data_IF_603984459906
#
_entry.id   IF_603984459906
#
_cell.length_a   1.000
_cell.length_b   1.000
_cell.length_c   1.000
_cell.angle_alpha   90.00
_cell.angle_beta   90.00
_cell.angle_gamma   90.00
#
_symmetry.space_group_name_H-M   'P 1'
#
loop_
_entity.id
_entity.type
_entity.pdbx_description
1 polymer ?
#
# COMPACT_ATOMS: atom_id res chain seq x y z
N UNK A 1 27.56 26.90 20.98
CA UNK A 1 27.11 26.13 20.14
C UNK A 1 25.87 25.24 21.51
N UNK A 2 25.11 24.42 20.53
CA UNK A 2 23.46 23.55 20.91
C UNK A 2 22.56 24.53 21.03
N UNK A 3 21.88 24.41 19.98
CA UNK A 3 21.04 24.40 19.53
C UNK A 3 20.13 22.87 19.89
N UNK A 4 19.13 23.34 21.08
CA UNK A 4 18.43 22.70 21.48
C UNK A 4 17.11 22.11 20.12
N UNK A 5 16.91 21.19 20.01
CA UNK A 5 15.76 20.92 18.89
C UNK A 5 14.67 20.86 19.80
N UNK A 6 13.44 21.13 19.23
CA UNK A 6 12.59 21.02 19.96
C UNK A 6 11.99 19.62 19.17
N UNK A 7 12.23 18.68 19.72
CA UNK A 7 11.28 17.01 19.38
C UNK A 7 9.84 17.46 20.04
N UNK A 8 8.99 17.81 18.88
CA UNK A 8 7.79 17.93 19.17
C UNK A 8 7.42 16.48 19.43
N UNK A 9 6.56 15.76 20.85
CA UNK A 9 5.99 14.54 20.87
C UNK A 9 5.29 14.57 19.34
N UNK A 10 5.40 13.01 19.17
CA UNK A 10 4.72 12.47 17.71
C UNK A 10 3.65 12.15 18.67
N UNK A 11 2.36 13.21 18.07
CA UNK A 11 0.91 12.88 18.10
C UNK A 11 0.87 11.55 18.19
N UNK A 12 -0.17 10.89 19.65
CA UNK A 12 -0.27 9.84 20.32
C UNK A 12 -1.91 9.62 18.90
N UNK A 13 -1.65 9.61 18.28
CA UNK A 13 -3.02 9.22 17.01
C UNK A 13 -2.26 9.12 15.76
N UNK A 14 -3.13 8.30 14.79
CA UNK A 14 -2.73 8.41 13.32
C UNK A 14 -3.67 8.73 12.63
N UNK A 15 -4.05 9.85 11.62
CA UNK A 15 -5.01 10.37 10.97
C UNK A 15 -5.19 9.58 9.92
N UNK A 16 -4.63 8.59 9.86
CA UNK A 16 -4.92 7.15 8.46
C UNK A 16 -5.40 5.85 8.81
N UNK A 17 -6.43 5.44 8.16
CA UNK A 17 -6.43 3.70 8.42
C UNK A 17 -5.37 3.00 8.53
N UNK A 18 -4.74 2.39 9.42
CA UNK A 18 -3.96 1.69 9.78
C UNK A 18 -2.50 1.62 11.06
N UNK A 19 -2.81 2.44 11.84
CA UNK A 19 -1.79 2.81 13.10
C UNK A 19 -2.78 3.37 14.51
N UNK A 20 -2.36 2.25 15.47
CA UNK A 20 -2.96 3.21 16.81
C UNK A 20 -3.97 2.89 17.20
N UNK A 21 -5.15 3.31 17.96
CA UNK A 21 -6.10 2.29 18.57
C UNK A 21 -7.09 2.10 17.27
N UNK A 22 -7.35 3.00 16.03
CA UNK A 22 -8.34 2.30 15.16
C UNK A 22 -8.02 0.92 14.85
N UNK A 23 -6.48 0.67 14.78
CA UNK A 23 -6.37 -0.69 13.84
C UNK A 23 -6.24 -1.84 15.77
N UNK A 24 -6.04 -1.44 17.02
CA UNK A 24 -6.39 -2.64 17.92
C UNK A 24 -8.08 -2.25 18.32
N UNK A 25 -8.47 -1.86 18.14
CA UNK A 25 -9.94 -1.36 18.35
C UNK A 25 -10.56 -2.65 16.79
N UNK A 26 -10.70 -2.51 15.95
CA UNK A 26 -10.58 -3.24 14.77
C UNK A 26 -9.95 -4.98 14.38
N UNK A 27 -9.22 -4.34 14.42
CA UNK A 27 -8.40 -6.34 15.57
C UNK A 27 -9.31 -7.01 16.44
N UNK A 28 -9.66 -5.94 17.72
CA UNK A 28 -10.57 -6.62 18.95
C UNK A 28 -12.06 -6.96 18.49
N UNK A 29 -12.41 -6.19 17.49
CA UNK A 29 -13.51 -6.46 16.87
C UNK A 29 -13.81 -7.78 15.48
N UNK A 30 -12.80 -7.82 14.80
CA UNK A 30 -12.75 -9.03 14.28
C UNK A 30 -12.49 -10.27 15.08
N UNK A 31 -11.63 -10.41 16.10
CA UNK A 31 -11.27 -11.51 17.05
C UNK A 31 -12.59 -11.47 17.44
N UNK A 32 -13.25 -10.94 18.53
CA UNK A 32 -14.85 -11.15 18.87
C UNK A 32 -15.90 -11.87 18.07
N UNK A 33 -15.80 -11.37 16.58
CA UNK A 33 -16.54 -12.09 15.89
C UNK A 33 -16.19 -13.58 15.41
N UNK A 34 -14.61 -13.94 15.25
CA UNK A 34 -14.27 -15.27 15.06
C UNK A 34 -14.96 -15.99 16.60
N UNK A 35 -14.65 -15.46 17.67
CA UNK A 35 -14.86 -16.24 18.48
C UNK A 35 -16.81 -16.30 18.91
N UNK A 36 -17.34 -15.67 18.14
CA UNK A 36 -18.63 -16.26 18.08
C UNK A 36 -18.86 -17.01 16.93
N UNK A 37 -18.66 -16.75 16.08
CA UNK A 37 -18.61 -18.02 15.06
C UNK A 37 -18.35 -19.15 15.26
N UNK A 38 -16.86 -19.13 16.81
CA UNK A 38 -16.57 -20.66 17.02
C UNK A 38 -17.28 -21.01 18.03
N UNK A 39 -18.25 -20.43 18.72
CA UNK A 39 -19.15 -20.76 19.87
C UNK A 39 -20.42 -21.07 19.04
N UNK A 40 -20.61 -20.25 17.89
CA UNK A 40 -22.40 -20.69 17.16
C UNK A 40 -21.73 -22.29 16.76
N UNK A 41 -20.74 -22.22 15.61
CA UNK A 41 -20.25 -23.50 15.00
C UNK A 41 -20.16 -24.73 16.15
N UNK A 42 -19.81 -24.35 17.73
CA UNK A 42 -19.61 -25.70 18.63
C UNK A 42 -21.39 -25.86 19.17
N UNK A 43 -22.38 -24.54 19.10
CA UNK A 43 -23.66 -24.67 19.66
C UNK A 43 -24.43 -25.78 18.31
N UNK A 44 -24.16 -25.41 17.55
CA UNK A 44 -24.80 -26.02 16.34
C UNK A 44 -24.31 -27.40 15.92
N UNK A 45 -22.92 -28.26 16.25
CA UNK A 45 -22.46 -29.16 16.36
C UNK A 45 -23.10 -29.87 18.17
N UNK A 46 -24.06 -30.08 18.64
CA UNK A 46 -24.79 -30.22 19.63
C UNK A 46 -23.78 -31.65 20.39
N UNK A 47 -23.14 -31.05 21.27
CA UNK A 47 -22.50 -32.05 22.35
C UNK A 47 -22.23 -33.60 21.69
N UNK A 48 -20.45 -33.25 21.39
CA UNK A 48 -19.62 -34.67 21.79
C UNK A 48 -17.93 -34.11 20.92
N UNK A 49 -17.16 -34.05 20.99
CA UNK A 49 -15.73 -34.10 20.90
C UNK A 49 -15.43 -34.92 20.39
N UNK A 50 -14.82 -34.83 18.66
CA UNK A 50 -14.60 -36.07 18.06
C UNK A 50 -13.72 -37.18 18.47
N UNK A 51 -14.12 -37.87 19.47
CA UNK A 51 -13.88 -39.20 19.97
C UNK A 51 -12.97 -39.68 18.40
N UNK A 52 -11.90 -40.08 18.27
CA UNK A 52 -11.16 -40.03 17.13
C UNK A 52 -12.08 -41.50 16.22
N UNK A 53 -12.06 -40.96 15.06
CA UNK A 53 -12.89 -41.85 14.66
C UNK A 53 -12.21 -42.80 14.18
N UNK A 54 -12.41 -43.77 14.77
CA UNK A 54 -12.34 -45.81 14.49
C UNK A 54 -11.78 -45.64 13.40
N UNK A 55 -10.48 -46.06 12.28
CA UNK A 55 -10.19 -45.61 10.78
C UNK A 55 -11.03 -47.04 11.07
N UNK A 56 -11.93 -47.33 9.58
CA UNK A 56 -12.94 -48.06 9.11
C UNK A 56 -11.51 -48.71 7.99
N UNK A 57 -11.07 -49.50 8.41
CA UNK A 57 -10.42 -50.70 8.06
C UNK A 57 -10.65 -51.33 6.36
N UNK A 58 -11.83 -51.24 6.32
CA UNK A 58 -12.60 -52.30 5.51
C UNK A 58 -13.48 -51.64 4.75
N UNK A 59 -12.96 -50.39 3.65
CA UNK A 59 -13.29 -50.24 2.68
C UNK A 59 -12.51 -50.73 1.40
N UNK A 60 -12.86 -52.17 0.69
CA UNK A 60 -12.25 -52.07 -0.34
C UNK A 60 -11.84 -50.60 -1.26
N UNK A 61 -11.22 -49.59 -1.22
CA UNK A 61 -10.56 -48.88 -2.16
C UNK A 61 -9.78 -49.75 -3.29
N UNK A 62 -10.88 -49.73 -4.56
CA UNK A 62 -10.72 -50.10 -5.96
C UNK A 62 -9.44 -48.98 -6.28
N UNK A 63 -8.12 -49.06 -6.25
CA UNK A 63 -6.83 -48.18 -6.19
C UNK A 63 -6.80 -49.02 -8.37
N UNK A 64 -7.20 -48.16 -8.73
CA UNK A 64 -7.00 -47.75 -10.09
C UNK A 64 -5.50 -47.36 -9.97
N UNK A 65 -4.76 -48.10 -10.77
CA UNK A 65 -3.63 -47.29 -11.55
C UNK A 65 -3.17 -46.37 -11.69
N UNK A 66 -3.43 -44.99 -10.89
CA UNK A 66 -3.48 -43.31 -10.85
C UNK A 66 -2.34 -43.57 -11.95
N UNK A 67 -2.17 -42.91 -13.16
CA UNK A 67 -1.09 -42.95 -14.21
C UNK A 67 -0.61 -41.72 -13.28
N UNK A 68 0.18 -41.09 -12.54
CA UNK A 68 0.62 -39.86 -11.71
C UNK A 68 1.93 -40.20 -11.05
N UNK A 69 3.55 -40.37 -11.77
CA UNK A 69 4.72 -40.47 -11.34
C UNK A 69 4.70 -39.31 -10.49
N UNK A 70 4.56 -39.45 -9.16
CA UNK A 70 4.33 -38.12 -8.06
C UNK A 70 5.49 -37.38 -7.92
N UNK A 71 5.64 -36.66 -8.90
CA UNK A 71 7.40 -35.77 -8.76
C UNK A 71 7.52 -36.21 -7.45
N UNK A 72 8.81 -35.92 -7.26
CA UNK A 72 9.32 -35.32 -5.66
C UNK A 72 8.78 -34.20 -5.03
N UNK A 73 8.22 -34.44 -3.90
CA UNK A 73 7.62 -33.03 -3.35
C UNK A 73 9.05 -32.16 -3.02
N UNK A 74 10.04 -32.38 -3.14
CA UNK A 74 10.76 -31.68 -3.65
C UNK A 74 11.23 -30.45 -4.67
N UNK A 75 10.82 -31.59 -5.79
CA UNK A 75 10.84 -30.93 -7.07
C UNK A 75 9.26 -29.96 -7.53
N UNK A 76 8.54 -29.90 -6.12
CA UNK A 76 7.12 -28.95 -6.87
C UNK A 76 7.30 -27.94 -5.90
N UNK A 77 8.24 -28.14 -4.52
CA UNK A 77 8.50 -27.12 -3.66
C UNK A 77 10.01 -26.01 -4.46
N UNK A 78 10.76 -26.88 -4.90
CA UNK A 78 12.09 -25.66 -5.55
C UNK A 78 11.09 -25.12 -6.41
N UNK A 79 10.50 -25.53 -7.89
CA UNK A 79 9.34 -24.89 -8.73
C UNK A 79 8.77 -23.22 -8.27
N UNK A 80 7.76 -24.00 -7.11
CA UNK A 80 7.17 -23.04 -5.78
C UNK A 80 7.80 -21.88 -5.27
N UNK A 81 9.11 -22.03 -4.70
CA UNK A 81 9.99 -21.11 -4.55
C UNK A 81 11.01 -20.16 -5.66
N UNK A 82 10.90 -20.64 -6.91
CA UNK A 82 11.78 -20.15 -7.75
C UNK A 82 10.60 -19.27 -8.05
N UNK A 83 9.06 -19.54 -8.57
CA UNK A 83 8.29 -18.53 -9.22
C UNK A 83 8.21 -17.45 -8.19
N UNK A 84 8.05 -17.85 -6.62
CA UNK A 84 7.96 -16.95 -5.44
C UNK A 84 9.47 -15.70 -5.77
N UNK A 85 10.32 -15.81 -5.88
CA UNK A 85 11.50 -15.52 -5.85
C UNK A 85 10.97 -14.35 -7.23
N UNK A 86 10.70 -15.25 -8.47
CA UNK A 86 10.27 -14.65 -9.42
C UNK A 86 9.46 -13.27 -9.37
N UNK A 87 8.20 -13.81 -8.96
CA UNK A 87 7.35 -12.29 -8.61
C UNK A 87 7.49 -11.15 -7.76
N UNK A 88 8.56 -11.79 -6.95
CA UNK A 88 8.82 -10.94 -5.70
C UNK A 88 10.07 -9.85 -6.71
N UNK A 89 11.11 -10.46 -7.20
CA UNK A 89 12.06 -9.35 -8.14
C UNK A 89 11.22 -8.74 -9.19
N UNK A 90 10.20 -9.45 -9.85
CA UNK A 90 8.91 -8.31 -10.75
C UNK A 90 8.90 -7.32 -9.85
N UNK A 91 7.72 -7.26 -8.98
CA UNK A 91 7.46 -6.50 -7.84
C UNK A 91 8.31 -5.44 -7.52
N UNK A 92 9.19 -5.85 -7.25
CA UNK A 92 10.41 -4.92 -6.90
C UNK A 92 11.01 -3.94 -7.45
N UNK A 93 11.06 -4.80 -9.20
CA UNK A 93 11.65 -3.36 -9.93
C UNK A 93 10.29 -3.02 -10.55
N UNK A 94 9.00 -2.83 -10.20
CA UNK A 94 8.32 -2.60 -10.43
C UNK A 94 7.73 -1.14 -9.10
N UNK A 95 8.35 -1.52 -8.20
CA UNK A 95 7.60 -0.40 -7.31
C UNK A 95 8.80 0.73 -7.07
N UNK A 96 10.57 -0.20 -7.56
CA UNK A 96 11.89 1.21 -7.56
C UNK A 96 11.38 2.01 -9.11
N UNK A 97 10.82 1.48 -9.99
CA UNK A 97 10.37 2.26 -11.17
C UNK A 97 9.24 3.70 -10.72
N UNK A 98 8.11 3.01 -10.05
CA UNK A 98 7.52 4.03 -9.84
C UNK A 98 7.68 4.55 -8.66
N UNK A 99 8.37 4.84 -7.40
CA UNK A 99 9.35 5.27 -6.62
C UNK A 99 10.10 6.63 -8.06
N UNK A 100 10.78 5.89 -8.62
CA UNK A 100 11.88 6.58 -9.19
C UNK A 100 10.67 7.90 -10.18
N UNK A 101 9.80 7.06 -11.37
CA UNK A 101 8.98 8.36 -11.41
C UNK A 101 8.44 9.31 -10.13
N UNK A 102 7.94 8.80 -8.92
CA UNK A 102 7.44 10.07 -8.13
C UNK A 102 8.44 10.87 -7.83
N UNK A 103 9.76 10.33 -7.49
CA UNK A 103 10.93 11.04 -7.42
C UNK A 103 11.11 12.31 -8.41
N UNK A 104 10.99 11.61 -9.66
CA UNK A 104 11.33 12.80 -10.90
C UNK A 104 10.38 13.32 -11.02
N UNK A 105 8.81 13.29 -10.94
CA UNK A 105 7.37 14.11 -10.41
C UNK A 105 7.80 15.41 -9.52
N UNK A 106 8.23 14.76 -8.62
CA UNK A 106 8.56 15.65 -7.04
C UNK A 106 9.74 16.92 -7.49
N UNK A 107 10.75 15.78 -7.77
CA UNK A 107 11.96 17.55 -8.01
C UNK A 107 11.45 18.14 -9.46
N UNK A 108 10.85 18.14 -10.07
CA UNK A 108 10.41 18.39 -11.28
C UNK A 108 9.42 19.91 -10.62
N UNK A 109 8.63 18.97 -9.91
CA UNK A 109 7.27 19.82 -9.31
C UNK A 109 8.00 21.31 -8.43
N UNK A 110 9.34 21.11 -7.36
CA UNK A 110 10.02 21.68 -6.36
C UNK A 110 10.48 22.35 -7.20
N UNK A 111 11.01 22.37 -8.16
CA UNK A 111 12.14 23.16 -9.18
C UNK A 111 11.31 24.20 -10.25
N UNK A 112 10.03 23.63 -10.67
CA UNK A 112 8.87 24.66 -11.10
C UNK A 112 8.46 25.99 -9.97
N UNK A 113 7.79 24.88 -8.85
CA UNK A 113 7.63 26.16 -7.85
C UNK A 113 8.83 27.23 -7.05
N UNK A 114 10.19 26.68 -7.66
CA UNK A 114 11.49 27.56 -6.68
C UNK A 114 11.26 28.70 -7.92
N UNK A 115 11.52 28.39 -9.27
CA UNK A 115 11.67 29.24 -10.19
C UNK A 115 10.02 30.08 -10.58
N UNK A 116 9.28 29.78 -10.25
CA UNK A 116 8.20 30.73 -10.26
C UNK A 116 7.96 31.30 -8.88
N UNK A 117 8.56 31.16 -7.71
CA UNK A 117 9.15 31.97 -6.76
C UNK A 117 10.11 32.76 -6.99
N UNK A 118 11.28 32.19 -7.09
CA UNK A 118 12.26 33.92 -7.74
C UNK A 118 12.01 34.92 -8.55
N UNK A 119 11.38 34.33 -9.40
CA UNK A 119 10.09 35.16 -10.97
C UNK A 119 9.55 36.02 -10.08
N UNK A 120 8.48 36.11 -9.05
CA UNK A 120 7.41 36.60 -8.37
C UNK A 120 7.80 37.61 -7.16
N UNK A 121 9.14 37.39 -6.76
CA UNK A 121 9.97 37.67 -5.95
C UNK A 121 11.18 38.90 -6.51
N UNK A 122 10.90 39.18 -7.20
CA UNK A 122 11.48 40.57 -8.17
C UNK A 122 10.36 41.43 -8.12
N UNK A 123 11.59 42.54 -7.29
CA UNK A 123 11.05 43.93 -7.64
C UNK A 123 11.58 45.12 -7.90
N UNK A 124 10.80 46.17 -7.86
CA UNK A 124 11.96 47.14 -8.09
C UNK A 124 12.60 47.65 -7.40
N UNK A 125 13.58 48.93 -7.20
CA UNK A 125 14.41 49.60 -6.43
C UNK A 125 13.67 50.19 -5.39
N UNK A 126 12.26 50.49 -5.44
CA UNK A 126 10.97 51.33 -4.38
C UNK A 126 10.02 49.71 -3.59
N UNK A 127 10.74 48.75 -4.27
CA UNK A 127 9.80 47.50 -3.23
C UNK A 127 8.77 47.39 -4.02
N UNK A 128 8.71 47.97 -5.08
CA UNK A 128 7.41 47.41 -5.98
C UNK A 128 7.45 46.30 -6.57
N UNK A 129 6.54 45.08 -6.66
CA UNK A 129 6.69 43.74 -7.33
C UNK A 129 6.78 44.63 -8.84
N UNK A 130 7.09 43.76 -9.89
CA UNK A 130 7.70 43.59 -11.01
C UNK A 130 6.72 43.52 -11.77
N UNK A 131 5.34 44.21 -12.49
CA UNK A 131 4.05 43.92 -12.83
C UNK A 131 4.68 42.38 -14.04
N UNK A 132 5.76 42.66 -15.19
CA UNK A 132 5.67 42.07 -15.92
C UNK A 132 5.76 40.34 -15.53
N UNK A 133 6.46 40.17 -14.62
CA UNK A 133 6.45 38.81 -13.66
C UNK A 133 5.34 38.04 -13.98
N UNK A 134 4.73 39.10 -13.02
CA UNK A 134 3.33 38.57 -12.03
C UNK A 134 2.29 38.26 -13.54
N UNK A 135 2.20 39.19 -14.69
CA UNK A 135 1.24 39.39 -15.84
C UNK A 135 1.49 38.04 -16.10
N UNK A 136 3.29 37.20 -17.06
CA UNK A 136 3.30 36.24 -16.75
C UNK A 136 2.99 34.90 -16.65
N UNK A 137 2.72 34.78 -15.31
CA UNK A 137 2.20 33.52 -14.51
C UNK A 137 0.78 33.90 -14.21
N UNK A 138 -0.08 35.48 -14.88
CA UNK A 138 -1.24 34.89 -14.38
C UNK A 138 -1.99 34.63 -15.56
N UNK A 139 -1.30 35.07 -16.92
CA UNK A 139 -1.43 34.42 -18.62
C UNK A 139 -1.34 32.84 -18.42
N UNK A 140 0.02 32.55 -17.72
CA UNK A 140 0.01 31.21 -17.46
C UNK A 140 -1.77 30.56 -17.58
N UNK A 141 -1.18 30.79 -16.41
CA UNK A 141 -2.81 30.17 -15.48
C UNK A 141 -4.17 30.12 -15.98
N UNK A 142 -4.51 31.40 -16.49
CA UNK A 142 -5.87 32.09 -17.65
C UNK A 142 -5.12 30.77 -18.81
N UNK A 143 -4.62 30.34 -19.46
CA UNK A 143 -4.08 29.73 -20.77
C UNK A 143 -4.41 27.86 -20.28
N UNK A 144 -3.73 27.66 -19.01
CA UNK A 144 -4.13 26.36 -18.24
C UNK A 144 -5.75 26.21 -18.26
N UNK A 145 -6.05 26.90 -17.54
CA UNK A 145 -8.04 26.59 -17.80
C UNK A 145 -9.03 27.17 -18.33
N UNK A 146 -8.24 27.73 -19.80
CA UNK A 146 -9.07 27.87 -20.88
C UNK A 146 -8.53 26.39 -21.91
N UNK A 147 -7.49 25.81 -21.65
CA UNK A 147 -6.99 24.20 -22.25
C UNK A 147 -8.06 22.78 -21.10
N UNK A 148 -7.77 23.31 -20.34
CA UNK A 148 -8.59 22.15 -19.59
C UNK A 148 -10.64 22.11 -19.74
N UNK A 149 -11.04 22.93 -20.11
CA UNK A 149 -12.08 23.66 -20.45
C UNK A 149 -12.15 23.37 -22.28
N UNK A 150 -11.19 22.77 -22.84
CA UNK A 150 -11.17 22.30 -24.00
C UNK A 150 -11.10 20.87 -23.95
N UNK A 151 -10.81 20.35 -23.18
CA UNK A 151 -10.61 18.45 -23.10
C UNK A 151 -11.41 18.09 -22.99
N UNK A 152 -12.24 18.98 -21.72
CA UNK A 152 -13.96 18.43 -21.69
C UNK A 152 -14.83 18.55 -22.52
#
# INVERSE_FOLDING_TARGET
MNKKEDVFKPFTGNKNEGQGFADKRKRKAAYEYMKLLKKEKRQHVGGDAPKHKPIALLHPIKRTPDQGKKRHAFSTAEKIARKKQEEKETKKKEAERLAREKAAALTSYKDRKKQRHLKLCKRTSKGQPVMKYQMEVLLEKIQSRRNEKKVT
#
